data_IF_958712305679
#
_entry.id   IF_958712305679
#
_cell.length_a   1.000
_cell.length_b   1.000
_cell.length_c   1.000
_cell.angle_alpha   90.00
_cell.angle_beta   90.00
_cell.angle_gamma   90.00
#
_symmetry.space_group_name_H-M   'P 1'
#
loop_
_entity.id
_entity.type
_entity.pdbx_description
1 polymer ?
#
# COMPACT_ATOMS: atom_id res chain seq x y z
N UNK A 1 -1.24 -9.58 16.50
CA UNK A 1 -1.71 -8.92 15.12
C UNK A 1 -0.70 -10.09 14.38
N UNK A 2 -1.13 -10.56 13.61
CA UNK A 2 -0.63 -11.55 12.58
C UNK A 2 -0.25 -10.25 11.44
N UNK A 3 1.01 -10.32 11.17
CA UNK A 3 1.23 -9.32 10.11
C UNK A 3 1.17 -10.40 8.56
N UNK A 4 0.98 -11.67 8.29
CA UNK A 4 0.97 -12.16 7.14
C UNK A 4 -0.21 -13.14 7.37
N UNK A 5 -1.12 -13.76 6.80
CA UNK A 5 -2.27 -14.22 6.35
C UNK A 5 -2.01 -15.42 5.00
N UNK A 6 -2.57 -16.91 5.47
CA UNK A 6 -2.46 -17.70 4.51
C UNK A 6 -3.41 -17.40 3.65
N UNK A 7 -3.43 -18.13 2.10
CA UNK A 7 -4.64 -18.15 1.56
C UNK A 7 -5.68 -19.04 2.02
N UNK A 8 -5.37 -20.33 2.51
CA UNK A 8 -5.94 -21.05 3.63
C UNK A 8 -6.69 -19.76 4.27
N UNK A 9 -6.60 -19.38 5.25
CA UNK A 9 -7.28 -18.96 6.36
C UNK A 9 -8.14 -17.86 5.22
N UNK A 10 -7.47 -16.88 4.38
CA UNK A 10 -8.53 -15.92 3.31
C UNK A 10 -9.91 -16.63 3.02
N UNK A 11 -9.39 -18.23 2.64
CA UNK A 11 -10.70 -18.68 2.02
C UNK A 11 -11.48 -18.90 3.37
N UNK A 12 -11.27 -19.20 4.13
CA UNK A 12 -12.53 -19.68 5.47
C UNK A 12 -13.26 -18.45 6.14
N UNK A 13 -12.38 -17.34 5.80
CA UNK A 13 -12.81 -15.94 6.49
C UNK A 13 -13.28 -15.07 5.31
N UNK A 14 -13.03 -15.39 4.08
CA UNK A 14 -13.78 -14.35 2.65
C UNK A 14 -15.39 -13.81 2.75
N UNK A 15 -16.13 -14.71 4.01
CA UNK A 15 -17.73 -14.40 4.14
C UNK A 15 -17.91 -13.84 5.36
N UNK A 16 -16.88 -13.67 6.21
CA UNK A 16 -16.60 -12.68 7.22
C UNK A 16 -16.97 -11.21 7.06
N UNK A 17 -17.71 -10.66 7.82
CA UNK A 17 -18.76 -9.08 7.35
C UNK A 17 -17.46 -8.27 8.15
N UNK A 18 -16.58 -8.49 8.80
CA UNK A 18 -15.77 -7.51 9.30
C UNK A 18 -13.93 -7.90 7.96
N UNK A 19 -14.23 -8.78 7.67
CA UNK A 19 -12.91 -9.06 6.69
C UNK A 19 -13.04 -8.22 5.27
N UNK A 20 -12.26 -7.37 4.87
CA UNK A 20 -12.22 -6.52 4.07
C UNK A 20 -10.99 -7.18 2.85
N UNK A 21 -11.03 -7.37 1.53
CA UNK A 21 -9.98 -7.39 0.34
C UNK A 21 -9.63 -6.13 0.09
N UNK A 22 -8.38 -6.04 -0.19
CA UNK A 22 -8.04 -4.79 -0.76
C UNK A 22 -6.82 -5.35 -1.77
N UNK A 23 -7.36 -5.15 -3.06
CA UNK A 23 -6.03 -5.49 -4.27
C UNK A 23 -5.28 -4.25 -4.57
N UNK A 24 -4.54 -4.10 -4.42
CA UNK A 24 -3.02 -2.93 -3.95
C UNK A 24 -2.02 -3.19 -5.29
N UNK A 25 -2.43 -4.02 -6.63
CA UNK A 25 -1.19 -4.49 -7.93
C UNK A 25 -1.42 -3.04 -8.41
N UNK A 26 0.25 -2.66 -8.03
CA UNK A 26 0.42 -1.81 -9.36
C UNK A 26 1.10 -2.14 -10.45
N UNK A 27 0.77 -1.39 -11.72
CA UNK A 27 1.43 -1.43 -12.91
C UNK A 27 1.35 0.14 -13.48
N UNK A 28 2.36 0.68 -12.94
CA UNK A 28 2.69 1.89 -13.66
C UNK A 28 2.92 2.50 -14.84
N UNK A 29 2.46 3.39 -15.28
CA UNK A 29 3.72 4.03 -16.57
C UNK A 29 3.84 5.44 -16.44
N UNK A 30 4.91 5.73 -16.78
CA UNK A 30 5.87 6.92 -16.98
C UNK A 30 5.24 8.13 -15.98
N UNK A 31 4.09 8.29 -16.37
CA UNK A 31 3.38 9.53 -15.86
C UNK A 31 2.47 9.51 -14.57
N UNK A 32 3.39 7.93 -13.87
CA UNK A 32 2.52 7.42 -12.69
C UNK A 32 1.17 7.48 -12.45
N UNK A 33 0.16 6.83 -13.64
CA UNK A 33 -0.64 6.10 -13.65
C UNK A 33 -0.90 4.77 -13.64
N UNK A 34 -1.59 4.58 -12.58
CA UNK A 34 -2.04 2.66 -12.52
C UNK A 34 -2.63 2.09 -13.79
N UNK A 35 -2.30 1.26 -14.18
CA UNK A 35 -3.14 0.67 -15.09
C UNK A 35 -3.51 -1.13 -14.61
N UNK A 36 -3.29 -0.99 -13.57
CA UNK A 36 -3.92 -3.03 -12.98
C UNK A 36 -5.02 -3.47 -12.87
N UNK A 37 -5.79 -2.12 -12.86
CA UNK A 37 -7.42 -2.47 -12.70
C UNK A 37 -7.78 -2.73 -13.96
N UNK A 38 -7.66 -2.57 -15.22
CA UNK A 38 -8.18 -2.60 -16.31
C UNK A 38 -7.22 -4.11 -17.32
N UNK A 39 -5.84 -4.02 -16.60
CA UNK A 39 -5.05 -5.25 -17.27
C UNK A 39 -5.49 -6.09 -16.18
N UNK A 40 -6.10 -6.09 -14.95
CA UNK A 40 -5.81 -7.37 -14.32
C UNK A 40 -7.16 -8.02 -13.45
N UNK A 41 -7.26 -6.95 -12.67
CA UNK A 41 -8.28 -7.21 -11.31
C UNK A 41 -9.88 -7.18 -11.89
N UNK A 42 -10.18 -6.20 -13.46
CA UNK A 42 -11.44 -6.22 -14.04
C UNK A 42 -11.96 -7.63 -14.77
N UNK A 43 -10.48 -8.28 -15.42
CA UNK A 43 -10.63 -9.71 -15.70
C UNK A 43 -10.72 -10.91 -14.48
N UNK A 44 -10.11 -10.72 -13.84
CA UNK A 44 -10.02 -11.67 -12.01
C UNK A 44 -9.58 -11.36 -11.26
N UNK A 45 -9.89 -11.96 -10.09
CA UNK A 45 -10.03 -11.19 -8.61
C UNK A 45 -9.82 -12.36 -7.81
N UNK A 46 -9.63 -11.89 -6.19
CA UNK A 46 -10.17 -12.80 -5.11
C UNK A 46 -11.78 -12.48 -5.36
N UNK A 47 -12.82 -13.23 -4.49
CA UNK A 47 -13.95 -13.00 -4.47
C UNK A 47 -14.44 -11.50 -3.48
N UNK A 48 -15.19 -10.83 -3.72
CA UNK A 48 -14.89 -10.36 -2.50
C UNK A 48 -14.19 -8.87 -2.59
N UNK A 49 -13.09 -8.69 -3.55
CA UNK A 49 -11.95 -7.84 -3.09
C UNK A 49 -12.48 -6.50 -3.92
N UNK A 50 -12.03 -5.19 -3.12
CA UNK A 50 -11.67 -4.16 -4.21
C UNK A 50 -10.39 -3.72 -4.64
N UNK A 51 -10.43 -2.96 -5.74
CA UNK A 51 -9.34 -2.79 -6.50
C UNK A 51 -9.08 -1.47 -5.41
N UNK A 52 -7.87 -1.08 -4.85
CA UNK A 52 -7.37 0.21 -4.17
C UNK A 52 -6.08 0.55 -4.73
N UNK A 53 -5.77 1.65 -5.48
CA UNK A 53 -5.03 2.10 -6.30
C UNK A 53 -4.15 2.93 -5.11
N UNK A 54 -3.40 1.79 -4.77
CA UNK A 54 -2.12 3.13 -3.84
C UNK A 54 -0.79 3.02 -4.39
N UNK A 55 -0.94 2.65 -5.96
CA UNK A 55 0.39 2.93 -6.82
C UNK A 55 0.76 4.07 -7.68
N UNK A 56 -0.60 4.74 -7.98
CA UNK A 56 -0.53 5.67 -8.78
C UNK A 56 0.10 7.10 -8.04
N UNK A 57 0.36 7.52 -8.27
CA UNK A 57 1.15 9.30 -8.29
C UNK A 57 -0.01 10.01 -6.91
N UNK A 58 -1.18 9.86 -7.37
CA UNK A 58 -2.35 10.39 -6.85
C UNK A 58 -3.05 9.12 -6.34
N UNK A 59 -3.06 8.23 -5.91
CA UNK A 59 -3.74 7.04 -5.56
C UNK A 59 -4.25 7.62 -4.38
N UNK A 60 -5.51 6.40 -4.25
CA UNK A 60 -6.48 6.80 -2.86
C UNK A 60 -5.45 7.14 -1.40
N UNK A 61 -4.36 6.61 -1.29
CA UNK A 61 -3.59 6.86 0.14
C UNK A 61 -2.40 7.93 -0.50
N UNK A 62 -2.81 9.10 -1.07
CA UNK A 62 -1.85 9.95 -1.17
C UNK A 62 -3.21 11.71 -0.79
N UNK A 63 -2.25 12.11 -1.06
CA UNK A 63 -2.58 13.84 -0.54
C UNK A 63 -3.10 14.37 -2.21
N UNK A 64 -4.11 14.55 -2.40
CA UNK A 64 -4.09 15.17 -3.83
C UNK A 64 -3.97 16.45 -3.91
N UNK A 65 -3.55 17.35 -3.11
CA UNK A 65 -3.61 18.50 -2.89
C UNK A 65 -1.90 18.70 -3.45
N UNK A 66 -0.75 17.68 -2.76
CA UNK A 66 0.69 17.66 -2.41
C UNK A 66 1.46 18.00 -3.67
N UNK A 67 1.80 18.67 -4.02
CA UNK A 67 3.10 18.58 -5.13
C UNK A 67 3.94 17.75 -5.41
N UNK A 68 3.95 16.62 -4.50
CA UNK A 68 5.12 15.60 -4.59
C UNK A 68 4.03 14.23 -4.64
N UNK A 69 4.27 13.19 -6.03
CA UNK A 69 3.04 12.08 -5.70
C UNK A 69 3.56 11.79 -4.51
N UNK A 70 2.79 10.36 -4.03
CA UNK A 70 2.75 9.64 -2.83
C UNK A 70 3.34 10.13 -1.71
N UNK A 71 2.59 11.45 -1.29
CA UNK A 71 2.69 12.07 -0.08
C UNK A 71 1.19 11.52 0.92
N UNK A 72 1.60 11.56 1.78
CA UNK A 72 0.86 10.93 2.86
C UNK A 72 -0.80 11.74 3.00
N UNK A 73 -1.83 10.95 3.20
CA UNK A 73 -3.32 12.32 2.82
C UNK A 73 -3.88 12.09 4.48
N UNK A 74 -4.12 13.06 4.61
CA UNK A 74 -4.72 13.82 6.03
C UNK A 74 -5.59 13.21 6.58
N UNK A 75 -5.60 13.36 8.05
CA UNK A 75 -6.71 12.17 8.84
C UNK A 75 -8.11 12.05 8.01
N UNK A 76 -8.50 13.40 7.55
CA UNK A 76 -9.88 13.08 7.08
C UNK A 76 -10.28 12.92 5.78
N UNK A 77 -9.21 12.82 5.18
CA UNK A 77 -9.08 12.48 3.56
C UNK A 77 -9.07 10.77 3.87
N UNK A 78 -7.84 10.17 4.91
CA UNK A 78 -8.32 8.66 5.11
C UNK A 78 -9.30 8.32 5.80
N UNK A 79 -10.08 8.76 6.87
CA UNK A 79 -11.66 9.10 7.23
C UNK A 79 -12.25 8.09 6.22
N UNK A 80 -12.55 9.10 5.62
CA UNK A 80 -13.28 9.52 4.57
C UNK A 80 -13.07 8.19 3.09
N UNK A 81 -11.80 7.81 2.85
CA UNK A 81 -11.46 6.89 1.95
C UNK A 81 -11.62 5.52 2.45
N UNK A 82 -11.34 5.29 3.82
CA UNK A 82 -11.64 4.14 4.46
C UNK A 82 -13.24 3.75 4.52
N UNK A 83 -14.26 4.94 4.94
CA UNK A 83 -15.86 4.83 4.71
C UNK A 83 -16.13 4.46 3.86
N UNK A 84 -15.53 4.81 2.33
CA UNK A 84 -16.06 4.60 0.91
C UNK A 84 -15.70 3.37 0.65
N UNK A 85 -15.28 2.27 0.94
CA UNK A 85 -14.09 1.05 1.16
C UNK A 85 -14.90 0.02 1.79
N UNK A 86 -16.02 0.53 2.87
CA UNK A 86 -16.40 -0.07 3.72
C UNK A 86 -16.18 -1.21 4.65
N UNK A 87 -14.74 -0.31 5.52
CA UNK A 87 -14.14 -0.18 6.44
C UNK A 87 -14.42 0.32 7.50
N UNK A 88 -14.08 -0.33 8.45
CA UNK A 88 -14.53 0.56 10.12
C UNK A 88 -13.33 -0.01 10.80
N UNK A 89 -13.74 0.41 11.82
CA UNK A 89 -12.58 0.71 13.53
C UNK A 89 -12.45 -0.84 13.81
N UNK A 90 -13.65 -1.79 13.69
CA UNK A 90 -13.25 -3.21 14.24
C UNK A 90 -13.15 -4.11 12.74
N UNK A 91 -13.34 -3.72 11.40
CA UNK A 91 -12.51 -4.13 9.72
C UNK A 91 -11.28 -5.13 10.34
N UNK A 92 -11.17 -6.50 9.57
CA UNK A 92 -9.93 -6.53 9.70
C UNK A 92 -9.52 -6.60 7.99
N UNK A 93 -8.56 -5.76 7.61
CA UNK A 93 -8.16 -5.45 6.08
C UNK A 93 -7.00 -6.68 6.04
N UNK A 94 -7.40 -7.27 4.15
CA UNK A 94 -6.51 -8.16 4.12
C UNK A 94 -5.67 -7.39 2.76
N UNK A 95 -4.91 -7.65 2.37
CA UNK A 95 -4.05 -6.83 1.42
C UNK A 95 -3.40 -7.68 0.59
N UNK A 96 -3.82 -7.46 -1.28
CA UNK A 96 -3.53 -8.66 -1.72
C UNK A 96 -3.13 -7.58 -2.92
N UNK A 97 -1.76 -8.42 -3.55
CA UNK A 97 -1.36 -8.08 -4.82
C UNK A 97 -0.75 -8.55 -5.83
N UNK A 98 -1.00 -8.51 -7.31
CA UNK A 98 -0.29 -9.32 -8.20
C UNK A 98 1.15 -8.93 -8.52
N UNK A 99 2.17 -9.13 -8.76
CA UNK A 99 3.59 -8.92 -9.23
C UNK A 99 3.48 -9.13 -10.94
N UNK A 100 3.04 -8.52 -11.25
CA UNK A 100 3.05 -8.33 -12.98
C UNK A 100 4.63 -7.83 -13.49
N UNK A 101 5.41 -7.34 -12.97
CA UNK A 101 6.44 -7.06 -13.26
C UNK A 101 7.46 -6.93 -12.14
N UNK A 102 8.13 -7.92 -11.83
CA UNK A 102 8.87 -8.26 -10.63
C UNK A 102 10.02 -7.03 -10.26
N UNK A 103 10.83 -6.43 -11.37
CA UNK A 103 12.27 -5.71 -11.56
C UNK A 103 11.16 -4.21 -11.27
N UNK A 104 9.91 -4.29 -11.54
CA UNK A 104 9.70 -3.03 -11.42
C UNK A 104 8.09 -2.36 -10.60
N UNK A 105 6.87 -3.28 -10.75
CA UNK A 105 5.97 -2.85 -9.71
C UNK A 105 6.21 -4.30 -8.81
N UNK A 106 6.90 -4.45 -8.10
CA UNK A 106 6.91 -5.93 -7.23
C UNK A 106 5.39 -5.31 -6.38
N UNK A 107 4.86 -6.73 -6.44
CA UNK A 107 3.11 -6.66 -5.26
C UNK A 107 3.61 -6.39 -4.45
N UNK A 108 5.09 -7.06 -3.52
CA UNK A 108 5.79 -6.56 -1.94
C UNK A 108 5.71 -5.16 -1.74
N UNK A 109 5.96 -4.46 -2.67
CA UNK A 109 6.43 -3.09 -2.68
C UNK A 109 4.92 -2.42 -1.99
N UNK A 110 4.06 -2.36 -3.40
CA UNK A 110 2.60 -1.98 -2.87
C UNK A 110 1.99 -2.47 -1.91
N UNK A 111 2.19 -3.80 -1.44
CA UNK A 111 1.67 -4.08 0.14
C UNK A 111 1.90 -3.25 1.02
N UNK A 112 3.42 -3.46 0.96
CA UNK A 112 4.31 -2.88 2.63
C UNK A 112 3.74 -1.54 2.51
N UNK A 113 3.72 -0.53 1.19
CA UNK A 113 3.02 1.03 0.88
C UNK A 113 1.77 0.95 1.78
N UNK A 114 0.71 0.06 1.14
CA UNK A 114 -0.69 0.34 1.74
C UNK A 114 -0.45 -0.49 3.09
N UNK A 115 0.23 -1.23 3.38
CA UNK A 115 -0.27 -2.02 4.99
C UNK A 115 0.67 -0.80 6.10
N UNK A 116 1.64 -0.27 5.65
CA UNK A 116 2.61 0.64 6.62
C UNK A 116 1.33 2.13 6.83
N UNK A 117 0.68 2.32 5.83
CA UNK A 117 0.09 3.16 5.90
C UNK A 117 -1.44 3.13 6.45
N UNK A 118 -1.87 1.93 6.22
CA UNK A 118 -3.47 1.27 7.07
C UNK A 118 -2.61 1.43 8.65
N UNK A 119 -1.69 0.55 8.67
CA UNK A 119 -1.38 0.62 10.13
C UNK A 119 -0.87 1.96 10.72
N UNK A 120 -0.65 2.77 9.95
CA UNK A 120 0.21 4.23 10.63
C UNK A 120 -1.31 5.05 11.10
N UNK A 121 -2.50 5.10 10.51
CA UNK A 121 -3.50 5.18 11.03
C UNK A 121 -4.87 4.27 11.90
N UNK A 122 -4.34 3.06 12.16
CA UNK A 122 -4.53 2.22 13.11
C UNK A 122 -5.54 1.51 12.39
N UNK A 123 -5.62 1.09 11.61
CA UNK A 123 -6.23 -0.37 10.17
C UNK A 123 -5.44 -1.32 11.02
N UNK A 124 -6.41 -2.66 11.22
CA UNK A 124 -5.83 -3.65 11.82
C UNK A 124 -5.96 -4.23 10.38
N UNK A 125 -4.55 -4.77 10.01
CA UNK A 125 -4.45 -5.46 8.60
C UNK A 125 -3.45 -6.24 8.43
N UNK A 126 -3.60 -7.20 7.46
CA UNK A 126 -2.48 -8.15 7.23
C UNK A 126 -1.93 -8.44 5.49
N UNK A 127 -1.02 -8.81 5.52
CA UNK A 127 -0.79 -8.87 3.71
C UNK A 127 -0.99 -10.78 3.39
N UNK A 128 -1.78 -10.57 2.52
CA UNK A 128 -1.55 -11.95 1.71
C UNK A 128 -0.55 -12.95 0.97
N UNK A 129 0.01 -13.98 2.03
CA UNK A 129 1.28 -14.84 1.71
C UNK A 129 1.11 -15.21 0.22
N UNK A 130 1.84 -15.00 -0.41
CA UNK A 130 2.10 -15.23 -1.87
C UNK A 130 1.08 -14.75 -2.80
N UNK A 131 0.25 -13.63 -2.22
CA UNK A 131 -0.77 -12.53 -3.13
C UNK A 131 -1.57 -13.66 -4.04
N UNK A 132 -1.68 -12.76 -5.16
CA UNK A 132 -3.27 -13.14 -6.10
C UNK A 132 -2.27 -14.51 -7.12
N UNK A 133 -0.93 -14.31 -6.92
CA UNK A 133 -0.38 -15.95 -7.94
C UNK A 133 -0.45 -16.82 -7.21
N UNK A 134 -0.34 -16.73 -5.82
CA UNK A 134 -0.35 -18.67 -4.63
C UNK A 134 -1.80 -18.54 -4.61
N UNK A 135 -2.94 -17.54 -4.53
CA UNK A 135 -4.35 -17.75 -4.52
C UNK A 135 -4.41 -18.57 -5.80
N UNK A 136 -4.46 -18.15 -6.89
CA UNK A 136 -4.63 -19.13 -8.18
C UNK A 136 -3.95 -20.23 -8.06
N UNK A 137 -2.64 -20.45 -8.07
CA UNK A 137 -1.91 -21.38 -8.21
C UNK A 137 -2.53 -22.79 -6.75
N UNK A 138 -3.23 -22.77 -6.15
CA UNK A 138 -3.42 -23.62 -5.42
C UNK A 138 -5.02 -23.83 -5.72
N UNK A 139 -5.35 -22.90 -7.15
CA UNK A 139 -6.65 -23.28 -7.78
C UNK A 139 -7.78 -22.63 -6.62
N UNK A 140 -7.71 -21.82 -5.56
CA UNK A 140 -8.89 -21.04 -5.04
C UNK A 140 -9.98 -19.90 -6.09
N UNK A 141 -11.12 -19.86 -5.75
CA UNK A 141 -12.04 -19.16 -6.28
C UNK A 141 -11.06 -17.77 -6.47
N UNK A 142 -11.98 -17.41 -8.29
CA UNK A 142 -11.92 -15.98 -8.89
C UNK A 142 -13.02 -16.01 -9.36
N UNK A 143 -12.97 -14.42 -9.65
CA UNK A 143 -13.91 -13.46 -9.68
C UNK A 143 -13.81 -12.56 -10.72
N UNK A 144 -14.82 -12.02 -11.59
CA UNK A 144 -14.58 -10.85 -12.37
C UNK A 144 -15.75 -9.90 -11.97
N UNK A 145 -16.88 -10.07 -10.88
CA UNK A 145 -17.82 -9.66 -10.48
C UNK A 145 -17.34 -8.55 -9.63
N UNK A 146 -18.15 -7.17 -9.80
CA UNK A 146 -17.80 -5.92 -9.08
C UNK A 146 -18.53 -6.15 -7.79
N UNK A 147 -17.16 -5.63 -7.00
CA UNK A 147 -17.68 -5.71 -5.31
C UNK A 147 -18.45 -4.14 -4.65
N UNK A 148 -19.70 -4.10 -4.51
CA UNK A 148 -20.51 -3.70 -3.98
C UNK A 148 -20.16 -3.32 -2.11
N UNK A 149 -20.03 -2.23 -1.50
CA UNK A 149 -19.79 -2.85 -0.31
C UNK A 149 -20.64 -1.25 0.06
N UNK A 150 -21.46 -0.94 1.12
CA UNK A 150 -21.63 -0.17 2.01
C UNK A 150 -20.89 0.44 2.73
N UNK A 151 -20.92 1.83 2.87
CA UNK A 151 -19.88 2.94 3.37
C UNK A 151 -19.76 2.37 5.11
N UNK A 152 -18.42 2.47 5.09
CA UNK A 152 -17.78 2.02 6.49
C UNK A 152 -18.28 3.32 7.39
N UNK A 153 -17.77 2.88 8.72
CA UNK A 153 -16.87 3.77 9.99
C UNK A 153 -15.97 3.68 10.47
N UNK A 154 -15.09 4.92 10.24
CA UNK A 154 -13.81 4.57 10.41
C UNK A 154 -13.65 5.94 10.62
N UNK A 155 -12.84 6.20 12.25
CA UNK A 155 -12.01 7.41 13.00
C UNK A 155 -11.12 6.59 13.49
N UNK A 156 -9.64 7.59 13.11
CA UNK A 156 -8.33 7.48 13.66
C UNK A 156 -8.36 8.53 15.34
N UNK A 157 -8.15 7.56 15.76
CA UNK A 157 -7.67 7.54 17.42
C UNK A 157 -6.89 8.50 17.51
N UNK A 158 -6.99 9.68 18.31
CA UNK A 158 -6.29 10.89 18.56
C UNK A 158 -4.50 10.49 18.56
N UNK A 159 -3.75 9.44 19.19
CA UNK A 159 -2.54 8.88 19.40
C UNK A 159 -1.78 7.87 18.54
N UNK A 160 -2.28 8.17 17.53
CA UNK A 160 -1.38 7.84 16.11
C UNK A 160 -0.19 8.83 15.08
N UNK A 161 0.66 9.07 15.86
CA UNK A 161 1.57 9.95 15.27
C UNK A 161 2.78 9.00 15.07
N UNK A 162 3.12 8.07 14.70
CA UNK A 162 4.36 7.37 14.83
C UNK A 162 4.51 7.59 13.52
N UNK A 163 6.50 7.88 13.68
CA UNK A 163 7.18 7.46 12.78
C UNK A 163 7.43 7.70 11.46
N UNK A 164 7.01 9.76 11.29
CA UNK A 164 7.13 10.10 10.21
C UNK A 164 8.17 11.40 10.65
N UNK A 165 9.05 11.13 9.88
CA UNK A 165 9.99 12.21 9.91
C UNK A 165 9.83 13.21 8.58
N UNK A 166 10.23 14.61 8.78
CA UNK A 166 10.39 15.69 7.67
C UNK A 166 11.27 16.17 7.65
N UNK A 167 11.98 16.66 6.92
CA UNK A 167 13.40 17.25 6.22
C UNK A 167 14.07 18.20 7.34
N UNK A 168 13.55 19.05 8.12
CA UNK A 168 14.12 19.30 9.30
C UNK A 168 14.70 18.63 10.71
N UNK A 169 13.47 17.52 10.52
CA UNK A 169 13.65 16.15 11.59
C UNK A 169 14.74 15.32 11.07
N UNK A 170 14.88 15.31 9.76
CA UNK A 170 16.21 14.46 8.98
C UNK A 170 17.71 15.21 8.97
N UNK A 171 17.54 16.91 8.83
CA UNK A 171 18.68 17.65 8.82
C UNK A 171 19.39 17.77 10.39
N UNK A 172 18.63 17.59 11.39
CA UNK A 172 18.97 17.59 12.78
C UNK A 172 19.84 16.09 13.21
N UNK A 173 19.52 15.11 12.68
CA UNK A 173 19.69 13.64 12.62
C UNK A 173 21.24 13.53 11.90
N UNK A 174 21.58 14.30 10.83
CA UNK A 174 23.09 13.77 10.29
C UNK A 174 24.25 13.84 11.06
N UNK A 175 23.65 14.93 12.22
CA UNK A 175 25.33 15.01 12.97
C UNK A 175 24.71 13.90 13.93
N UNK A 176 23.76 13.21 14.24
CA UNK A 176 24.00 12.19 15.69
C UNK A 176 24.19 10.80 15.07
N UNK A 177 25.01 10.74 15.84
CA UNK A 177 25.84 8.85 15.48
C UNK A 177 24.84 8.00 16.11
N UNK A 178 23.94 8.16 16.95
CA UNK A 178 23.12 7.22 17.17
C UNK A 178 21.75 7.01 16.41
N UNK A 179 21.60 7.77 15.34
CA UNK A 179 20.88 7.40 14.53
C UNK A 179 21.03 6.92 13.55
N UNK A 180 20.70 5.73 12.94
CA UNK A 180 21.01 5.31 11.54
C UNK A 180 20.05 5.78 10.16
N UNK A 181 20.61 6.63 8.93
CA UNK A 181 19.78 6.77 7.82
C UNK A 181 19.55 5.61 6.96
N UNK A 182 18.81 5.04 6.47
CA UNK A 182 18.61 3.95 5.55
C UNK A 182 18.07 4.50 4.44
N UNK A 183 18.74 4.17 3.43
CA UNK A 183 18.03 4.25 2.11
C UNK A 183 17.14 2.98 1.27
N UNK A 184 16.37 2.97 1.35
CA UNK A 184 15.39 1.68 0.77
C UNK A 184 15.70 1.33 -0.70
N UNK A 185 16.17 2.51 -1.29
CA UNK A 185 16.21 2.85 -3.12
C UNK A 185 16.94 1.40 -3.97
N UNK A 186 16.99 1.16 -5.37
CA UNK A 186 18.32 0.20 -5.57
C UNK A 186 19.82 0.98 -5.43
N UNK A 187 20.57 -0.02 -5.58
CA UNK A 187 22.02 -0.02 -5.41
C UNK A 187 21.80 1.33 -6.76
N UNK A 188 21.72 1.23 -7.65
CA UNK A 188 21.93 2.28 -9.16
C UNK A 188 21.20 3.94 -8.41
N UNK A 189 20.04 3.37 -7.90
CA UNK A 189 19.43 4.83 -7.35
C UNK A 189 20.29 5.86 -6.05
N UNK A 190 20.62 4.65 -5.20
CA UNK A 190 21.89 5.48 -4.34
C UNK A 190 22.83 6.12 -4.79
N UNK A 191 23.46 5.44 -5.67
CA UNK A 191 25.17 5.63 -6.08
C UNK A 191 24.28 6.88 -7.19
N UNK A 192 22.97 7.22 -7.63
CA UNK A 192 22.61 8.17 -8.48
C UNK A 192 23.37 7.75 -10.01
N UNK A 193 23.67 6.08 -9.79
CA UNK A 193 23.81 6.00 -12.14
C UNK A 193 22.35 5.74 -12.57
N UNK A 194 21.72 5.68 -11.54
CA UNK A 194 20.17 5.27 -12.19
C UNK A 194 19.71 7.03 -12.04
N UNK A 195 18.67 7.35 -12.74
CA UNK A 195 17.65 8.76 -12.67
C UNK A 195 16.72 8.74 -11.38
N UNK A 196 17.08 9.48 -10.56
CA UNK A 196 16.41 9.62 -9.48
C UNK A 196 14.67 10.14 -9.28
N UNK A 197 14.02 10.12 -8.33
CA UNK A 197 12.71 10.77 -8.38
C UNK A 197 12.18 12.46 -8.59
N UNK A 198 13.69 13.10 -8.49
CA UNK A 198 13.82 14.37 -8.84
C UNK A 198 14.92 15.01 -9.46
N UNK A 199 15.10 16.04 -9.27
CA UNK A 199 16.16 16.77 -10.79
C UNK A 199 17.92 16.35 -10.01
N UNK A 200 17.91 15.70 -8.74
CA UNK A 200 19.27 15.28 -8.37
C UNK A 200 18.98 13.74 -8.04
N UNK A 201 19.93 13.15 -8.48
CA UNK A 201 20.44 11.65 -7.99
C UNK A 201 21.51 11.20 -7.35
N UNK A 202 21.33 9.78 -6.58
CA UNK A 202 21.66 9.82 -5.10
C UNK A 202 21.22 9.68 -3.91
N UNK A 203 21.84 9.66 -3.19
CA UNK A 203 21.15 9.62 -1.77
C UNK A 203 21.00 10.83 -0.98
N UNK A 204 20.65 10.79 0.31
CA UNK A 204 21.29 11.96 1.77
C UNK A 204 22.30 11.42 2.60
N UNK A 205 22.81 12.16 2.71
CA UNK A 205 24.47 12.35 2.64
C UNK A 205 24.85 11.44 4.37
N UNK A 206 25.02 10.84 4.67
CA UNK A 206 25.34 9.77 5.75
C UNK A 206 24.25 8.74 5.70
N UNK A 207 23.40 8.46 4.74
CA UNK A 207 22.40 7.04 4.62
C UNK A 207 23.54 6.18 4.44
N UNK A 208 22.46 4.62 4.81
CA UNK A 208 23.75 3.75 4.16
C UNK A 208 22.59 2.59 3.58
#
# INVERSE_FOLDING_TARGET
TEFVVSTDWLADNLNDPNVRVLDVTGMLTSKLINRAQTAFFDEAHIPGSQFFDVAAGKGVLSDQEAQLPWMSPSKAAFEATMSEYGISNHSHVIIVARTPRPEIDSGTMWCTRAWWTLFHFGVRCSILEGGVEKWAAEKKPMSAEETTVSPGSFSVNSDYSVGTANKADVLETLSDNDVCLIDNLTPGSFDGTEPGYGPRSGHIDGAV
#
